data_IF_604154171847
#
_entry.id   IF_604154171847
#
_cell.length_a   1.000
_cell.length_b   1.000
_cell.length_c   1.000
_cell.angle_alpha   90.00
_cell.angle_beta   90.00
_cell.angle_gamma   90.00
#
_symmetry.space_group_name_H-M   'P 1'
#
loop_
_entity.id
_entity.type
_entity.pdbx_description
1 polymer ?
#
# COMPACT_ATOMS: atom_id res chain seq x y z
N UNK A 1 28.24 -19.12 24.01
CA UNK A 1 27.68 -17.62 23.71
C UNK A 1 28.47 -17.29 22.83
N UNK A 2 27.27 -16.37 21.98
CA UNK A 2 27.94 -16.16 20.28
C UNK A 2 27.07 -15.07 20.02
N UNK A 3 26.83 -13.85 20.38
CA UNK A 3 26.01 -12.57 19.92
C UNK A 3 26.35 -12.83 18.92
N UNK A 4 25.47 -12.94 17.82
CA UNK A 4 25.24 -12.60 16.24
C UNK A 4 25.71 -11.42 16.30
N UNK A 5 25.99 -9.94 15.81
CA UNK A 5 26.00 -8.64 15.23
C UNK A 5 24.69 -8.44 14.26
N UNK A 6 23.48 -8.03 14.64
CA UNK A 6 22.62 -8.01 13.95
C UNK A 6 22.84 -6.44 13.34
N UNK A 7 23.61 -6.36 12.31
CA UNK A 7 23.52 -5.57 11.53
C UNK A 7 22.19 -5.02 10.71
N UNK A 8 21.47 -3.97 11.08
CA UNK A 8 20.26 -3.55 10.65
C UNK A 8 20.27 -2.63 9.04
N UNK A 9 21.53 -2.45 8.77
CA UNK A 9 21.84 -1.81 7.43
C UNK A 9 22.23 -3.32 6.30
N UNK A 10 21.97 -4.24 6.75
CA UNK A 10 22.42 -5.84 6.22
C UNK A 10 21.33 -6.78 5.95
N UNK A 11 20.20 -6.49 7.10
CA UNK A 11 19.74 -7.31 7.37
C UNK A 11 18.54 -8.32 6.01
N UNK A 12 18.29 -8.90 6.06
CA UNK A 12 18.41 -10.14 4.89
C UNK A 12 16.50 -9.60 4.50
N UNK A 13 16.21 -9.23 3.01
CA UNK A 13 15.09 -8.89 3.44
C UNK A 13 14.22 -10.10 3.56
N UNK A 14 12.97 -9.86 4.23
CA UNK A 14 12.45 -11.27 4.60
C UNK A 14 11.24 -11.31 4.28
N UNK A 15 10.76 -10.37 3.04
CA UNK A 15 9.78 -10.61 2.03
C UNK A 15 10.11 -10.77 0.96
N UNK A 16 9.34 -11.54 0.00
CA UNK A 16 9.17 -12.49 -1.12
C UNK A 16 8.89 -11.09 -2.04
N UNK A 17 9.54 -10.66 -2.94
CA UNK A 17 9.27 -9.35 -4.14
C UNK A 17 7.65 -10.31 -4.81
N UNK A 18 6.61 -8.83 -4.88
CA UNK A 18 5.60 -9.14 -5.56
C UNK A 18 5.41 -10.12 -6.71
N UNK A 19 4.73 -11.50 -6.99
CA UNK A 19 5.43 -11.92 -8.69
C UNK A 19 5.29 -10.74 -9.90
N UNK A 20 6.38 -10.72 -10.51
CA UNK A 20 5.88 -10.53 -12.13
C UNK A 20 4.72 -10.49 -12.33
N UNK A 21 3.85 -9.42 -12.88
CA UNK A 21 2.65 -9.66 -13.43
C UNK A 21 1.33 -9.84 -12.87
N UNK A 22 1.45 -9.87 -11.51
CA UNK A 22 0.27 -9.65 -10.23
C UNK A 22 -0.48 -8.42 -10.54
N UNK A 23 -0.34 -7.04 -10.73
CA UNK A 23 -0.59 -6.41 -11.37
C UNK A 23 -1.41 -6.70 -12.38
N UNK A 24 -1.36 -6.82 -13.70
CA UNK A 24 -1.74 -6.97 -14.97
C UNK A 24 -3.05 -7.82 -14.93
N UNK A 25 -2.66 -8.94 -14.05
CA UNK A 25 -3.71 -10.12 -13.62
C UNK A 25 -4.34 -9.34 -12.82
N UNK A 26 -4.41 -8.68 -12.00
CA UNK A 26 -5.65 -8.34 -10.76
C UNK A 26 -6.53 -7.44 -11.24
N UNK A 27 -5.73 -6.36 -12.34
CA UNK A 27 -6.58 -5.47 -13.12
C UNK A 27 -7.21 -6.09 -14.39
N UNK A 28 -6.91 -6.84 -15.00
CA UNK A 28 -7.70 -7.69 -15.71
C UNK A 28 -8.77 -8.65 -15.38
N UNK A 29 -8.71 -9.16 -14.41
CA UNK A 29 -9.50 -9.97 -13.60
C UNK A 29 -10.17 -8.96 -12.66
N UNK A 30 -10.00 -7.80 -12.43
CA UNK A 30 -11.02 -7.11 -11.56
C UNK A 30 -11.77 -5.97 -12.61
N UNK A 31 -11.69 -6.13 -13.76
CA UNK A 31 -13.02 -5.52 -15.05
C UNK A 31 -13.50 -6.32 -15.33
N UNK A 32 -13.16 -7.46 -14.86
CA UNK A 32 -13.66 -9.28 -15.14
C UNK A 32 -15.27 -9.35 -13.82
N UNK A 33 -14.80 -8.57 -12.68
CA UNK A 33 -15.79 -8.63 -11.67
C UNK A 33 -15.58 -9.94 -11.08
N UNK A 34 -14.29 -11.06 -11.31
CA UNK A 34 -14.67 -12.00 -10.37
C UNK A 34 -13.76 -12.04 -8.87
N UNK A 35 -14.22 -12.26 -7.86
CA UNK A 35 -13.60 -13.12 -6.46
C UNK A 35 -12.25 -13.10 -6.37
N UNK A 36 -11.34 -11.94 -6.67
CA UNK A 36 -10.25 -12.28 -6.20
C UNK A 36 -9.39 -12.37 -4.99
N UNK A 37 -8.37 -12.46 -4.48
CA UNK A 37 -7.37 -12.80 -3.01
C UNK A 37 -7.20 -10.98 -2.67
N UNK A 38 -7.83 -10.23 -3.70
CA UNK A 38 -7.68 -8.95 -3.37
C UNK A 38 -8.10 -7.52 -4.53
N UNK A 39 -9.08 -6.65 -3.67
CA UNK A 39 -9.44 -5.45 -4.34
C UNK A 39 -8.39 -4.43 -4.51
N UNK A 40 -8.39 -3.45 -5.65
CA UNK A 40 -7.79 -2.59 -5.98
C UNK A 40 -8.79 -1.54 -5.73
N UNK A 41 -8.50 -0.13 -5.85
CA UNK A 41 -9.08 1.40 -6.25
C UNK A 41 -8.11 2.13 -6.05
N UNK A 42 -8.18 2.91 -7.41
CA UNK A 42 -7.46 4.28 -7.72
C UNK A 42 -7.77 5.53 -7.20
N UNK A 43 -6.74 6.51 -6.80
CA UNK A 43 -7.06 7.73 -7.30
C UNK A 43 -7.50 8.08 -8.67
N UNK A 44 -8.00 9.40 -8.69
CA UNK A 44 -7.71 9.84 -10.44
C UNK A 44 -5.98 10.57 -10.46
N UNK A 45 -5.49 10.36 -11.33
CA UNK A 45 -4.00 11.06 -11.35
C UNK A 45 -4.20 12.20 -10.46
N UNK A 46 -3.40 12.59 -10.05
CA UNK A 46 -2.51 13.81 -8.99
C UNK A 46 -2.22 14.97 -9.94
N UNK A 47 -2.89 15.96 -9.72
CA UNK A 47 -2.90 17.61 -10.46
C UNK A 47 -1.64 18.37 -9.96
N UNK A 48 -0.95 17.74 -8.86
CA UNK A 48 0.17 18.60 -8.29
C UNK A 48 0.93 17.28 -7.46
N UNK A 49 2.08 17.98 -7.00
CA UNK A 49 2.80 17.04 -5.87
C UNK A 49 1.60 17.14 -4.61
N UNK A 50 1.35 15.79 -3.97
CA UNK A 50 1.01 15.57 -2.39
C UNK A 50 1.63 14.91 -1.30
N UNK A 51 2.26 15.75 -0.45
CA UNK A 51 2.65 14.94 0.41
C UNK A 51 1.50 14.15 1.56
N UNK A 52 1.92 12.79 2.10
CA UNK A 52 1.00 12.33 2.58
C UNK A 52 1.80 12.31 4.22
N UNK A 53 1.12 12.89 4.86
CA UNK A 53 1.59 12.70 6.37
C UNK A 53 1.24 12.06 7.74
N UNK A 54 1.45 11.76 8.40
CA UNK A 54 1.12 11.21 9.61
C UNK A 54 0.58 9.82 9.73
N UNK A 55 -0.54 8.89 9.81
CA UNK A 55 -1.07 7.82 10.22
C UNK A 55 -2.36 7.80 9.36
N UNK A 56 -1.88 7.04 7.81
CA UNK A 56 -3.34 6.52 7.19
C UNK A 56 -4.34 5.78 8.00
N UNK A 57 -5.48 5.91 7.77
CA UNK A 57 -6.11 5.15 8.56
C UNK A 57 -7.58 4.20 7.28
N UNK A 58 -7.97 3.33 7.41
CA UNK A 58 -8.84 2.64 6.43
C UNK A 58 -9.78 1.99 7.40
N UNK A 59 -11.18 2.53 6.73
CA UNK A 59 -12.05 1.86 7.58
C UNK A 59 -13.12 0.73 6.70
N UNK A 60 -13.81 0.21 7.48
CA UNK A 60 -14.83 -0.39 6.37
C UNK A 60 -15.78 -1.06 6.77
N UNK A 61 -17.07 -1.78 6.43
CA UNK A 61 -17.79 -3.10 7.09
C UNK A 61 -17.70 -4.08 6.68
N UNK A 62 -17.05 -5.25 7.31
CA UNK A 62 -16.09 -6.68 6.88
C UNK A 62 -17.82 -7.68 7.36
N UNK A 63 -17.80 -8.68 6.83
CA UNK A 63 -18.53 -9.95 7.17
C UNK A 63 -17.83 -10.96 6.98
N UNK A 64 -17.79 -12.12 8.16
CA UNK A 64 -16.82 -12.92 8.18
C UNK A 64 -15.81 -12.75 8.45
N UNK A 65 -14.94 -13.56 9.05
CA UNK A 65 -13.38 -13.41 9.78
C UNK A 65 -12.83 -14.12 9.28
N UNK A 66 -11.12 -13.19 9.37
CA UNK A 66 -9.67 -13.65 9.10
C UNK A 66 -8.68 -12.91 8.69
N UNK A 67 -7.67 -12.53 8.25
CA UNK A 67 -6.79 -11.88 7.95
C UNK A 67 -6.73 -10.74 6.76
N UNK A 68 -6.90 -9.47 6.92
CA UNK A 68 -6.76 -8.78 5.86
C UNK A 68 -5.38 -8.28 5.22
N UNK A 69 -4.78 -7.81 4.64
CA UNK A 69 -3.76 -7.30 4.15
C UNK A 69 -4.56 -5.86 3.75
N UNK A 70 -3.76 -4.80 3.75
CA UNK A 70 -3.81 -3.22 3.52
C UNK A 70 -2.61 -2.93 2.97
N UNK A 71 -2.52 -2.00 1.67
CA UNK A 71 -2.00 -1.50 1.27
C UNK A 71 -1.69 -0.40 0.27
N UNK A 72 -1.01 0.56 0.38
CA UNK A 72 -1.03 1.81 -0.54
C UNK A 72 0.04 2.00 -1.17
N UNK A 73 0.29 2.35 -2.35
CA UNK A 73 0.75 2.42 -3.74
C UNK A 73 1.02 3.72 -4.28
N UNK A 74 2.72 4.20 -4.29
CA UNK A 74 2.50 5.42 -5.58
C UNK A 74 2.83 5.05 -6.59
N UNK A 75 1.80 5.23 -7.57
CA UNK A 75 1.76 4.87 -8.93
C UNK A 75 2.38 5.38 -10.01
N UNK A 76 3.71 5.55 -10.92
CA UNK A 76 3.86 6.64 -11.46
C UNK A 76 3.56 6.09 -13.14
N UNK A 77 3.43 7.18 -14.01
CA UNK A 77 2.64 7.07 -15.65
C UNK A 77 3.24 5.76 -16.45
N UNK A 78 4.67 5.46 -15.58
CA UNK A 78 5.03 4.34 -16.47
C UNK A 78 4.84 3.00 -15.90
N UNK A 79 3.70 2.76 -15.19
CA UNK A 79 3.35 1.92 -14.33
C UNK A 79 4.04 1.11 -13.40
N UNK A 80 5.50 2.01 -13.12
CA UNK A 80 6.12 1.55 -11.58
C UNK A 80 5.23 2.11 -10.33
N UNK A 81 5.00 0.94 -9.81
CA UNK A 81 4.33 1.18 -8.57
C UNK A 81 5.37 0.81 -7.15
N UNK A 82 5.65 2.02 -6.43
CA UNK A 82 5.99 1.63 -5.12
C UNK A 82 4.95 1.24 -4.13
N UNK A 83 4.86 0.44 -3.15
CA UNK A 83 4.45 0.15 -2.02
C UNK A 83 4.79 0.83 -0.75
N UNK A 84 4.22 2.07 -0.53
CA UNK A 84 5.00 2.77 0.49
C UNK A 84 4.21 2.53 1.96
N UNK A 85 3.34 1.61 2.12
CA UNK A 85 3.00 1.67 2.92
C UNK A 85 1.79 0.48 3.25
N UNK A 86 2.02 -0.59 4.27
CA UNK A 86 1.24 -1.83 4.55
C UNK A 86 0.90 -1.78 5.95
N UNK A 87 -0.41 -2.57 6.34
CA UNK A 87 -0.51 -3.41 7.47
C UNK A 87 -1.49 -4.07 7.04
N UNK A 88 -1.35 -5.35 8.21
CA UNK A 88 -2.13 -6.59 8.71
C UNK A 88 -3.12 -6.48 9.53
N UNK A 89 -4.25 -6.95 9.67
CA UNK A 89 -5.39 -6.20 10.65
C UNK A 89 -6.39 -7.95 10.26
N UNK A 90 -5.97 -8.52 11.85
CA UNK A 90 -7.36 -9.76 11.82
C UNK A 90 -8.89 -9.33 12.05
N UNK A 91 -9.64 -9.23 11.47
CA UNK A 91 -11.19 -8.48 10.54
C UNK A 91 -12.24 -9.98 11.51
N UNK A 92 -13.12 -9.53 11.94
CA UNK A 92 -14.59 -10.06 12.22
C UNK A 92 -15.52 -9.21 11.55
N UNK A 93 -16.53 -9.31 11.81
CA UNK A 93 -17.97 -9.46 10.87
C UNK A 93 -18.49 -8.31 11.54
N UNK A 94 -18.32 -6.81 11.36
CA UNK A 94 -18.91 -5.87 11.71
C UNK A 94 -17.75 -4.50 10.69
N UNK A 95 -17.91 -3.17 12.44
CA UNK A 95 -17.22 -2.40 11.23
C UNK A 95 -15.51 -2.62 12.00
N UNK A 96 -14.57 -2.16 10.99
CA UNK A 96 -13.33 -2.07 11.18
C UNK A 96 -12.85 -0.79 11.16
N UNK A 97 -11.50 -0.60 11.91
CA UNK A 97 -10.74 0.53 11.47
C UNK A 97 -9.62 0.35 11.61
N UNK A 98 -8.28 0.87 11.01
CA UNK A 98 -7.40 -0.01 10.96
C UNK A 98 -6.34 1.30 10.55
N UNK A 99 -5.64 1.59 11.21
CA UNK A 99 -4.40 2.59 11.28
C UNK A 99 -3.10 1.79 10.56
N UNK A 100 -2.80 2.22 9.31
CA UNK A 100 -1.12 1.76 8.71
C UNK A 100 -0.09 2.22 9.52
N UNK A 101 0.54 2.35 9.20
CA UNK A 101 2.09 2.63 9.59
C UNK A 101 2.05 4.23 9.17
N UNK A 102 2.87 5.07 10.19
CA UNK A 102 2.62 6.73 10.51
C UNK A 102 3.97 6.63 9.08
N UNK A 103 3.61 7.49 8.05
CA UNK A 103 4.42 7.87 6.78
C UNK A 103 4.27 9.17 6.13
N UNK A 104 5.49 9.21 6.05
CA UNK A 104 5.76 10.46 4.96
C UNK A 104 6.28 10.15 3.91
N UNK A 105 5.17 10.20 3.09
CA UNK A 105 5.39 10.19 1.23
C UNK A 105 5.20 11.53 0.15
N UNK A 106 5.58 11.29 -0.58
CA UNK A 106 5.15 12.22 -1.96
C UNK A 106 4.72 11.71 -2.85
N UNK A 107 3.50 11.98 -3.25
CA UNK A 107 3.16 11.27 -4.24
C UNK A 107 3.51 12.62 -6.08
N UNK A 108 3.92 12.20 -6.81
CA UNK A 108 4.05 13.44 -7.88
C UNK A 108 2.96 13.44 -8.87
N UNK A 109 3.41 15.24 -8.99
CA UNK A 109 1.95 15.10 -10.27
C UNK A 109 2.18 13.65 -11.41
N UNK A 110 0.63 13.93 -11.31
CA UNK A 110 0.25 13.06 -12.70
C UNK A 110 0.32 11.25 -12.09
N UNK A 111 1.18 10.97 -11.23
CA UNK A 111 1.03 10.00 -10.19
C UNK A 111 -0.39 9.72 -9.75
N UNK A 112 -0.61 8.43 -9.38
CA UNK A 112 -1.76 7.80 -8.80
C UNK A 112 -1.72 7.14 -7.47
N UNK A 113 -2.68 7.00 -6.61
CA UNK A 113 -2.55 7.08 -5.10
C UNK A 113 -3.38 5.57 -5.59
N UNK A 114 -2.66 4.08 -5.52
CA UNK A 114 -3.21 2.83 -5.17
C UNK A 114 -3.77 2.64 -3.88
N UNK A 115 -4.99 1.90 -3.76
CA UNK A 115 -5.17 1.37 -2.61
C UNK A 115 -5.57 0.09 -2.62
N UNK A 116 -4.65 -1.11 -1.80
CA UNK A 116 -5.34 -2.39 -1.70
C UNK A 116 -5.87 -2.96 -0.70
N UNK A 117 -7.04 -3.95 -0.64
CA UNK A 117 -7.59 -4.38 0.50
C UNK A 117 -7.92 -6.05 -0.57
N UNK A 118 -6.57 -6.90 0.51
CA UNK A 118 -6.77 -8.13 0.24
C UNK A 118 -6.31 -9.49 1.39
N UNK A 119 -5.93 -10.07 0.91
CA UNK A 119 -5.40 -11.23 1.24
C UNK A 119 -4.21 -11.80 1.82
N UNK A 120 -4.17 -12.44 2.57
CA UNK A 120 -2.11 -12.54 3.06
C UNK A 120 -1.81 -13.88 1.50
N UNK A 121 -1.03 -13.20 0.80
CA UNK A 121 -0.78 -14.72 -0.18
C UNK A 121 0.67 -14.71 -0.06
N UNK A 122 1.34 -13.40 0.40
CA UNK A 122 2.99 -13.70 0.68
C UNK A 122 3.33 -12.67 1.70
N UNK A 123 4.30 -12.75 2.20
CA UNK A 123 5.24 -12.06 2.91
C UNK A 123 5.25 -12.83 4.34
N UNK A 124 6.30 -11.76 5.44
CA UNK A 124 6.45 -12.68 7.21
C UNK A 124 4.90 -12.76 7.71
N UNK A 125 4.05 -12.20 7.13
CA UNK A 125 2.63 -12.53 7.89
C UNK A 125 1.84 -13.54 7.56
N UNK A 126 2.43 -14.92 6.59
CA UNK A 126 1.35 -15.64 6.42
C UNK A 126 1.33 -16.66 7.86
N UNK A 127 0.19 -16.63 8.08
CA UNK A 127 -0.58 -17.11 8.84
C UNK A 127 -1.75 -18.52 8.76
N UNK A 128 -2.25 -19.40 9.17
CA UNK A 128 -2.66 -20.95 8.55
C UNK A 128 -3.94 -20.10 7.51
N UNK A 129 -3.75 -20.55 6.20
CA UNK A 129 -5.24 -19.71 5.58
C UNK A 129 -6.52 -20.19 6.48
N UNK A 130 -7.34 -19.47 6.60
CA UNK A 130 -8.40 -19.92 7.29
C UNK A 130 -9.45 -20.36 6.02
N UNK A 131 -9.32 -20.53 4.69
CA UNK A 131 -10.69 -21.00 3.28
C UNK A 131 -11.31 -19.95 3.68
N UNK A 132 -12.02 -19.03 4.70
CA UNK A 132 -12.95 -17.83 4.96
C UNK A 132 -13.17 -16.94 3.65
N UNK A 133 -14.16 -16.72 3.37
CA UNK A 133 -14.38 -15.56 2.57
C UNK A 133 -14.70 -14.34 3.72
N UNK A 134 -14.00 -13.17 3.16
CA UNK A 134 -13.90 -11.62 3.81
C UNK A 134 -14.90 -11.17 2.61
N UNK A 135 -16.46 -10.56 2.78
CA UNK A 135 -17.26 -9.30 2.42
C UNK A 135 -16.57 -7.45 3.05
N UNK A 136 -15.92 -7.21 1.82
CA UNK A 136 -15.67 -5.65 2.41
C UNK A 136 -16.50 -4.98 1.86
N UNK A 137 -17.08 -3.82 2.71
CA UNK A 137 -18.31 -3.19 2.18
C UNK A 137 -18.30 -1.54 2.69
N UNK A 138 -18.29 -0.44 2.42
CA UNK A 138 -18.63 0.65 2.86
C UNK A 138 -17.11 1.06 3.27
N UNK A 139 -15.94 1.02 2.23
CA UNK A 139 -14.72 1.14 2.71
C UNK A 139 -14.38 2.59 2.43
N UNK A 140 -13.81 3.45 3.71
CA UNK A 140 -13.15 5.17 3.55
C UNK A 140 -11.82 5.36 4.14
N UNK A 141 -11.04 5.36 3.28
CA UNK A 141 -9.50 6.22 3.20
C UNK A 141 -9.81 7.54 3.71
N UNK A 142 -8.69 7.53 5.03
CA UNK A 142 -8.46 9.10 5.77
C UNK A 142 -6.68 9.07 5.69
N UNK A 143 -6.47 10.21 5.27
CA UNK A 143 -5.44 10.63 5.07
C UNK A 143 -5.02 12.22 5.82
N UNK A 144 -3.89 12.82 6.44
CA UNK A 144 -3.38 14.00 6.14
C UNK A 144 -2.37 13.73 5.26
N UNK A 145 -2.90 15.31 4.50
CA UNK A 145 -1.60 15.88 3.08
C UNK A 145 -1.63 16.91 3.13
N UNK A 146 -0.41 17.19 2.68
CA UNK A 146 0.56 18.58 3.14
C UNK A 146 0.58 18.80 1.37
N UNK A 147 0.93 20.24 1.19
CA UNK A 147 1.85 20.57 0.29
C UNK A 147 2.81 21.43 -0.32
N UNK A 148 3.94 20.28 -0.80
CA UNK A 148 5.58 19.94 -0.88
C UNK A 148 6.03 21.30 -1.66
N UNK A 149 5.17 22.22 -2.26
CA UNK A 149 5.77 23.34 -2.97
C UNK A 149 6.60 24.24 -2.74
N UNK A 150 6.87 24.50 -1.08
CA UNK A 150 7.24 26.01 -0.28
C UNK A 150 8.35 25.04 0.13
N UNK A 151 8.69 23.60 0.30
CA UNK A 151 9.25 22.96 1.12
C UNK A 151 10.53 23.38 1.16
N UNK A 152 11.98 23.40 2.32
CA UNK A 152 13.05 23.08 1.84
C UNK A 152 13.52 22.27 2.87
N UNK A 153 14.44 21.52 1.93
CA UNK A 153 15.10 20.03 2.43
C UNK A 153 16.27 20.52 3.62
N UNK A 154 15.89 20.00 4.65
CA UNK A 154 17.19 20.28 5.73
C UNK A 154 18.17 19.69 5.33
N UNK A 155 18.77 20.14 5.87
CA UNK A 155 20.28 19.77 5.37
C UNK A 155 20.51 18.30 6.09
N UNK A 156 21.34 17.61 5.12
CA UNK A 156 21.74 15.88 5.19
C UNK A 156 21.36 15.14 3.99
N UNK A 157 22.24 14.00 3.57
CA UNK A 157 21.89 13.64 2.49
C UNK A 157 20.95 12.82 2.23
N UNK A 158 20.54 12.28 1.53
CA UNK A 158 19.32 11.26 0.85
C UNK A 158 19.75 9.94 1.88
N UNK A 159 18.72 9.26 2.66
CA UNK A 159 18.78 8.31 3.24
C UNK A 159 19.56 7.07 2.60
N UNK A 160 20.60 6.72 2.95
CA UNK A 160 21.22 5.41 2.43
C UNK A 160 19.97 3.93 2.48
N UNK A 161 18.85 3.57 3.14
CA UNK A 161 18.30 3.10 3.07
C UNK A 161 16.91 3.36 2.13
N UNK A 162 17.03 4.65 1.29
CA UNK A 162 15.72 4.67 0.49
C UNK A 162 15.81 3.90 -0.83
N UNK A 163 17.39 3.96 -1.05
CA UNK A 163 17.17 3.14 -2.37
C UNK A 163 17.38 1.46 -2.14
N UNK A 164 16.87 0.43 -1.20
CA UNK A 164 17.57 -0.52 -0.78
C UNK A 164 15.75 -0.43 -0.52
N UNK A 165 15.28 -0.15 -0.11
CA UNK A 165 13.48 -0.06 0.01
C UNK A 165 12.89 0.12 -1.33
N UNK A 166 13.17 1.26 -2.24
CA UNK A 166 12.62 1.25 -3.71
C UNK A 166 12.87 0.17 -4.49
N UNK A 167 14.22 -0.31 -4.41
CA UNK A 167 14.09 -1.89 -5.10
C UNK A 167 13.75 -2.81 -4.26
N UNK A 168 13.35 -2.77 -3.63
CA UNK A 168 12.58 -4.31 -3.08
C UNK A 168 10.86 -3.91 -3.35
N UNK A 169 10.62 -2.69 -2.87
CA UNK A 169 9.44 -2.62 -2.77
C UNK A 169 8.56 -1.64 -4.42
N UNK A 170 9.59 -1.57 -5.08
CA UNK A 170 9.49 -1.11 -6.79
C UNK A 170 8.45 -2.61 -7.34
N UNK A 171 7.28 -2.87 -7.43
CA UNK A 171 7.17 -3.55 -9.09
C UNK A 171 6.04 -2.98 -9.80
N UNK A 172 5.75 -3.99 -10.91
CA UNK A 172 4.70 -3.03 -12.32
C UNK A 172 3.44 -3.52 -11.55
N UNK A 173 3.01 -2.34 -11.57
CA UNK A 173 1.33 -2.05 -11.58
C UNK A 173 0.87 -1.15 -12.23
N UNK A 174 0.06 -1.33 -13.34
CA UNK A 174 -0.41 -0.19 -13.83
C UNK A 174 -1.99 -0.11 -13.20
N UNK A 175 -2.30 1.53 -12.80
CA UNK A 175 -3.30 1.95 -12.40
C UNK A 175 -4.21 1.86 -13.07
N UNK A 176 -5.63 1.24 -12.28
CA UNK A 176 -6.87 1.27 -13.37
C UNK A 176 -7.46 2.21 -14.02
N UNK A 177 -9.09 2.52 -13.38
CA UNK A 177 -9.77 3.69 -13.97
C UNK A 177 -9.38 4.53 -12.26
N UNK A 178 -9.50 5.56 -12.29
CA UNK A 178 -9.60 6.11 -10.82
C UNK A 178 -11.04 6.53 -10.49
N UNK A 179 -11.28 6.07 -9.50
CA UNK A 179 -12.77 6.45 -9.08
C UNK A 179 -12.39 6.97 -7.53
N UNK A 180 -11.78 7.64 -7.27
CA UNK A 180 -11.77 8.93 -6.36
C UNK A 180 -11.11 10.20 -6.35
N UNK A 181 -10.82 10.95 -5.75
CA UNK A 181 -9.90 12.10 -6.15
C UNK A 181 -9.50 12.38 -4.49
N UNK A 182 -7.87 12.69 -4.63
CA UNK A 182 -7.38 13.59 -3.42
C UNK A 182 -7.65 14.74 -3.20
N UNK A 183 -8.50 15.19 -1.69
CA UNK A 183 -8.76 16.83 -1.90
C UNK A 183 -7.50 17.22 -1.92
N UNK A 184 -7.58 18.96 -1.64
CA UNK A 184 -6.15 19.86 -2.11
C UNK A 184 -5.93 19.32 -0.74
N UNK A 185 -4.87 19.35 -0.26
CA UNK A 185 -3.99 19.97 0.74
C UNK A 185 -4.05 21.50 0.82
#
# INVERSE_FOLDING_TARGET
>A
GAARDFDMEHAPALDPVAPRGLAKGLAAIQEAGAVTSSYFTWSKPLARDTRITGTPNISFKAKGSGNVMLKLYDVGTDGKAVMFDEQVSLVKSGRVSVDLKATDWTLKAGHVLGVEVGSIQSGSWQDTPSGETIGVDDARLALALDDPADDVATAGDRSPFLDSYLRQYTTTLAAGEGSFTLPRA
#
